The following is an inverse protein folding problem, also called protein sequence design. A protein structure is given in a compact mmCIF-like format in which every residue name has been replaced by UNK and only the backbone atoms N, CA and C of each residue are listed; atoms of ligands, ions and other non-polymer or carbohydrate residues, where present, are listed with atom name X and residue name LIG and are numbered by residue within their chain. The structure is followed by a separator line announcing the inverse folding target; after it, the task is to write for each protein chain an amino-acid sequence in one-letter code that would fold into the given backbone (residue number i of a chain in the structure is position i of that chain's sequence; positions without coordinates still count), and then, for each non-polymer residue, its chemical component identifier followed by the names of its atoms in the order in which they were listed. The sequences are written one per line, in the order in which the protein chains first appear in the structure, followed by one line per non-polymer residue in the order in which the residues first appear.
data_IF_364973847824
#
_entry.id   IF_364973847824
#
_cell.length_a   1.000
_cell.length_b   1.000
_cell.length_c   1.000
_cell.angle_alpha   90.00
_cell.angle_beta   90.00
_cell.angle_gamma   90.00
#
_symmetry.space_group_name_H-M   'P 1'
#
loop_
_entity.id
_entity.type
_entity.pdbx_description
1 polymer ?
#
# COMPACT_ATOMS: atom_id res chain seq x y z
N UNK A 1 30.59 -8.64 24.60
CA UNK A 1 30.53 -10.03 24.12
C UNK A 1 29.01 -10.39 22.90
N UNK A 2 27.98 -9.93 23.44
CA UNK A 2 26.79 -9.57 22.58
C UNK A 2 26.73 -9.21 20.53
N UNK A 3 27.49 -7.89 20.53
CA UNK A 3 28.26 -7.18 19.21
C UNK A 3 29.07 -8.43 18.51
N UNK A 4 30.27 -8.64 18.96
CA UNK A 4 31.02 -9.61 18.53
C UNK A 4 30.37 -10.62 18.07
N UNK A 5 29.10 -11.78 18.62
CA UNK A 5 28.76 -12.60 18.34
C UNK A 5 27.29 -12.53 16.76
N UNK A 6 27.06 -10.90 17.36
CA UNK A 6 26.41 -11.12 15.88
C UNK A 6 26.83 -10.87 15.10
N UNK A 7 28.50 -10.06 14.94
CA UNK A 7 29.33 -9.63 13.34
C UNK A 7 29.61 -11.67 12.96
N UNK A 8 29.65 -12.58 13.93
CA UNK A 8 29.68 -13.80 13.67
C UNK A 8 28.78 -14.44 13.11
N UNK A 9 27.80 -14.37 13.85
CA UNK A 9 26.44 -14.67 13.15
C UNK A 9 25.77 -14.29 11.90
N UNK A 10 26.45 -13.13 11.49
CA UNK A 10 25.91 -12.29 10.40
C UNK A 10 26.54 -12.72 9.09
N UNK A 11 28.21 -13.32 9.43
CA UNK A 11 29.51 -13.63 8.54
C UNK A 11 29.49 -15.31 8.02
N UNK A 12 28.72 -15.86 8.92
CA UNK A 12 27.91 -16.99 8.63
C UNK A 12 27.01 -17.16 8.10
N UNK A 13 25.99 -16.41 8.24
CA UNK A 13 24.56 -16.20 7.46
C UNK A 13 24.74 -16.41 5.68
N UNK A 14 25.99 -14.69 5.59
CA UNK A 14 26.40 -14.37 4.31
C UNK A 14 27.42 -15.28 4.24
N UNK A 15 28.18 -16.05 4.97
CA UNK A 15 29.03 -17.03 4.14
C UNK A 15 28.33 -18.60 3.63
N UNK A 16 27.31 -19.04 4.30
CA UNK A 16 26.06 -20.02 4.03
C UNK A 16 25.52 -19.51 2.63
N UNK A 17 25.32 -18.25 2.39
CA UNK A 17 24.41 -17.96 0.96
C UNK A 17 25.98 -17.70 -0.13
N UNK A 18 27.09 -17.38 -0.07
CA UNK A 18 27.86 -17.58 -0.75
C UNK A 18 28.12 -18.93 -1.06
N UNK A 19 28.56 -19.98 -0.02
CA UNK A 19 28.84 -21.12 0.10
C UNK A 19 27.78 -22.11 -0.93
N UNK A 20 26.46 -21.84 -0.53
CA UNK A 20 25.63 -22.71 -1.61
C UNK A 20 24.79 -22.24 -2.60
N UNK A 21 25.55 -21.10 -2.97
CA UNK A 21 25.01 -20.20 -4.40
C UNK A 21 23.71 -19.73 -4.45
N UNK A 22 23.02 -20.03 -3.17
CA UNK A 22 21.64 -19.32 -3.31
C UNK A 22 21.29 -17.96 -3.67
N UNK A 23 20.94 -17.59 -4.25
CA UNK A 23 19.65 -15.96 -4.99
C UNK A 23 19.46 -15.91 -3.26
N UNK A 24 19.56 -14.48 -2.28
CA UNK A 24 19.16 -13.98 -1.15
C UNK A 24 17.39 -14.01 -1.70
N UNK A 25 17.23 -13.75 -3.00
CA UNK A 25 15.67 -13.05 -3.53
C UNK A 25 15.11 -14.51 -3.55
N UNK A 26 15.62 -15.75 -3.87
CA UNK A 26 14.89 -17.13 -3.96
C UNK A 26 14.18 -17.67 -2.93
N UNK A 27 15.18 -17.99 -1.92
CA UNK A 27 15.41 -17.75 -0.25
C UNK A 27 14.51 -17.29 0.44
N UNK A 28 14.29 -15.92 -0.29
CA UNK A 28 12.99 -15.24 0.50
C UNK A 28 11.95 -15.58 0.16
N UNK A 29 11.75 -15.49 -1.14
CA UNK A 29 10.47 -16.03 -1.90
C UNK A 29 9.96 -17.21 -1.10
N UNK A 30 10.66 -18.02 -1.44
CA UNK A 30 10.26 -20.01 -0.69
C UNK A 30 9.94 -19.78 0.81
N UNK A 31 10.46 -18.98 1.99
CA UNK A 31 10.26 -19.04 2.80
C UNK A 31 9.00 -18.13 3.40
N UNK A 32 8.77 -16.82 2.28
CA UNK A 32 7.37 -16.24 2.12
C UNK A 32 6.57 -17.47 1.68
N UNK A 33 6.37 -18.23 0.58
CA UNK A 33 5.11 -18.90 0.42
C UNK A 33 5.14 -19.98 1.21
N UNK A 34 6.17 -20.67 1.63
CA UNK A 34 5.66 -21.70 3.01
C UNK A 34 4.93 -21.00 4.46
N UNK A 35 5.32 -20.00 4.65
CA UNK A 35 4.96 -19.18 5.50
C UNK A 35 3.32 -18.85 5.07
N UNK A 36 3.08 -18.19 4.02
CA UNK A 36 1.93 -18.07 3.53
C UNK A 36 0.89 -19.03 3.13
N UNK A 37 1.61 -20.04 2.29
CA UNK A 37 0.83 -21.19 1.78
C UNK A 37 1.19 -22.67 2.86
N UNK A 38 0.77 -22.19 4.35
CA UNK A 38 0.54 -23.90 5.00
C UNK A 38 -0.49 -24.75 3.97
N UNK A 39 -0.23 -25.80 3.67
CA UNK A 39 -0.91 -27.04 3.31
C UNK A 39 -2.39 -26.91 3.21
N UNK A 40 -3.66 -26.53 2.41
CA UNK A 40 -4.64 -26.61 2.59
C UNK A 40 -5.62 -27.31 3.23
N UNK A 41 -6.00 -27.71 4.16
CA UNK A 41 -7.09 -28.87 4.28
C UNK A 41 -8.33 -28.46 3.65
N UNK A 42 -9.21 -29.61 3.10
CA UNK A 42 -10.31 -28.83 2.67
C UNK A 42 -11.40 -28.62 3.89
N UNK A 43 -10.91 -28.68 4.92
CA UNK A 43 -11.78 -28.29 6.27
C UNK A 43 -11.43 -26.54 6.30
N UNK A 44 -10.20 -26.40 6.38
CA UNK A 44 -9.72 -25.02 6.01
C UNK A 44 -10.28 -24.22 5.00
N UNK A 45 -10.25 -24.51 3.65
CA UNK A 45 -11.07 -23.56 2.51
C UNK A 45 -12.93 -24.14 2.65
N UNK A 46 -13.29 -24.71 2.83
CA UNK A 46 -14.62 -24.69 3.10
C UNK A 46 -14.71 -23.81 4.62
N UNK A 47 -14.46 -23.79 5.62
CA UNK A 47 -14.75 -22.59 6.38
C UNK A 47 -13.80 -21.03 6.41
N UNK A 48 -13.00 -21.30 5.13
CA UNK A 48 -12.76 -19.89 4.61
C UNK A 48 -13.86 -19.04 3.98
N UNK A 49 -14.32 -19.71 2.98
CA UNK A 49 -15.52 -19.43 2.62
C UNK A 49 -16.55 -19.16 3.31
N UNK A 50 -17.04 -20.40 4.03
CA UNK A 50 -17.82 -19.70 5.14
C UNK A 50 -17.79 -18.36 6.53
N UNK A 51 -16.53 -17.95 6.42
CA UNK A 51 -16.51 -16.51 7.11
C UNK A 51 -16.18 -16.89 8.71
N UNK A 52 -16.12 -17.91 9.00
CA UNK A 52 -15.57 -18.65 10.16
C UNK A 52 -14.70 -18.59 10.72
N UNK A 53 -13.77 -18.01 9.85
CA UNK A 53 -11.95 -18.04 10.67
C UNK A 53 -11.42 -17.12 10.01
N UNK A 54 -10.96 -15.52 10.84
CA UNK A 54 -10.32 -14.34 10.96
C UNK A 54 -8.72 -15.06 10.16
N UNK A 55 -8.57 -14.75 8.95
CA UNK A 55 -6.82 -14.90 8.55
C UNK A 55 -5.97 -13.78 9.55
N UNK A 56 -4.92 -14.64 9.19
CA UNK A 56 -3.53 -14.20 10.70
C UNK A 56 -3.58 -12.77 10.09
N UNK A 57 -3.19 -12.02 10.96
CA UNK A 57 -2.72 -10.43 10.56
C UNK A 57 -1.58 -10.21 9.31
N UNK A 58 -0.93 -11.27 9.76
CA UNK A 58 0.23 -11.59 8.75
C UNK A 58 0.01 -11.70 7.13
N UNK A 59 -1.13 -13.09 6.97
CA UNK A 59 -1.50 -13.06 6.10
C UNK A 59 -2.12 -12.20 5.33
N UNK A 60 -2.84 -11.40 6.10
CA UNK A 60 -4.32 -10.28 5.50
C UNK A 60 -3.02 -9.18 4.72
N UNK A 61 -2.33 -8.86 5.76
CA UNK A 61 -1.30 -7.51 5.51
C UNK A 61 -0.47 -8.51 3.84
N UNK A 62 -0.13 -9.58 3.93
CA UNK A 62 0.61 -9.85 2.69
C UNK A 62 -0.06 -9.71 1.72
N UNK A 63 -1.54 -10.24 1.54
CA UNK A 63 -2.77 -10.43 0.33
C UNK A 63 -2.93 -8.88 0.25
N UNK A 64 -2.98 -8.32 0.89
CA UNK A 64 -3.69 -7.07 0.44
C UNK A 64 -2.31 -5.99 0.07
N UNK A 65 -1.28 -6.17 0.67
CA UNK A 65 -0.24 -5.93 -0.32
C UNK A 65 0.13 -6.49 -1.36
N UNK A 66 -0.22 -8.06 -2.09
CA UNK A 66 -0.15 -8.57 -3.21
C UNK A 66 -0.76 -7.48 -3.91
N UNK A 67 -2.55 -7.56 -4.03
CA UNK A 67 -3.37 -7.28 -4.45
C UNK A 67 -3.31 -5.95 -4.65
N UNK A 68 -2.17 -5.05 -4.04
CA UNK A 68 -1.85 -3.96 -4.39
C UNK A 68 -0.82 -3.59 -5.51
N UNK A 69 -0.01 -4.73 -5.47
CA UNK A 69 1.21 -4.10 -6.01
C UNK A 69 0.67 -5.27 -7.39
N UNK A 70 -0.48 -6.08 -7.83
CA UNK A 70 -0.77 -6.26 -8.55
C UNK A 70 -1.66 -5.16 -9.04
N UNK A 71 -2.66 -4.85 -8.38
CA UNK A 71 -3.02 -3.27 -9.27
C UNK A 71 -2.28 -2.19 -9.49
N UNK A 72 -1.43 -2.12 -9.20
CA UNK A 72 -0.09 -1.03 -9.35
C UNK A 72 0.93 -1.48 -10.86
N UNK A 73 0.92 -2.87 -11.08
CA UNK A 73 1.86 -3.22 -12.51
C UNK A 73 3.04 -3.44 -11.46
N UNK A 74 3.00 -3.37 -10.59
CA UNK A 74 4.46 -3.63 -9.68
C UNK A 74 4.58 -4.88 -9.24
N UNK A 75 4.08 -6.20 -9.62
CA UNK A 75 4.31 -7.34 -8.95
C UNK A 75 5.24 -7.97 -9.01
N UNK A 76 6.51 -7.88 -9.63
CA UNK A 76 7.53 -8.02 -10.06
C UNK A 76 8.59 -7.34 -8.63
N UNK A 77 8.28 -6.39 -7.51
CA UNK A 77 8.40 -5.96 -7.01
C UNK A 77 8.14 -6.51 -5.21
N UNK A 78 7.46 -7.20 -5.49
CA UNK A 78 7.38 -8.28 -4.06
C UNK A 78 8.33 -8.87 -3.95
N UNK A 79 8.95 -9.87 -4.16
CA UNK A 79 9.98 -10.30 -3.54
C UNK A 79 11.06 -9.40 -3.10
N UNK A 80 11.12 -7.94 -3.43
CA UNK A 80 12.14 -6.90 -3.27
C UNK A 80 11.74 -6.39 -1.78
N UNK A 81 10.34 -6.38 -1.62
CA UNK A 81 9.79 -6.35 -0.49
C UNK A 81 9.85 -7.22 0.31
N UNK A 82 9.57 -8.54 0.20
CA UNK A 82 10.20 -9.74 1.12
C UNK A 82 11.90 -9.78 1.70
N UNK A 83 12.43 -9.17 0.83
CA UNK A 83 13.76 -9.40 1.07
C UNK A 83 13.94 -8.06 2.64
N UNK A 84 13.44 -7.07 1.86
CA UNK A 84 13.46 -5.71 2.72
C UNK A 84 12.46 -5.94 3.95
N UNK A 85 11.57 -6.49 4.29
CA UNK A 85 10.93 -7.20 5.55
C UNK A 85 12.20 -8.22 5.99
N UNK A 86 12.80 -9.01 5.76
CA UNK A 86 13.49 -9.92 6.42
C UNK A 86 14.38 -9.58 6.86
N UNK A 87 15.41 -8.00 6.33
CA UNK A 87 16.62 -7.55 6.76
C UNK A 87 15.94 -6.78 7.72
N UNK A 88 15.08 -6.37 7.88
CA UNK A 88 14.06 -4.95 9.09
C UNK A 88 14.05 -6.39 10.41
N UNK A 89 13.28 -7.51 10.00
CA UNK A 89 13.33 -8.77 11.06
C UNK A 89 14.98 -8.97 11.67
N UNK A 90 15.79 -9.27 10.76
CA UNK A 90 17.15 -9.58 11.44
C UNK A 90 17.56 -8.29 12.30
N UNK A 91 17.54 -7.13 11.61
CA UNK A 91 17.81 -5.54 12.37
C UNK A 91 16.84 -5.78 13.56
N UNK A 92 15.81 -5.59 13.68
CA UNK A 92 14.75 -5.67 15.07
C UNK A 92 15.63 -6.90 15.95
N UNK A 93 15.55 -8.44 15.29
CA UNK A 93 15.93 -8.67 16.78
C UNK A 93 17.69 -8.83 16.96
N UNK A 94 18.61 -8.13 16.24
CA UNK A 94 19.43 -7.63 16.29
C UNK A 94 19.66 -6.59 17.29
N UNK A 95 19.21 -5.61 17.49
CA UNK A 95 18.86 -4.29 18.55
C UNK A 95 18.82 -5.10 19.81
N UNK A 96 17.18 -5.66 19.83
CA UNK A 96 16.95 -6.75 21.30
C UNK A 96 18.23 -7.22 21.84
N UNK A 97 19.13 -7.68 20.78
CA UNK A 97 19.79 -8.93 21.09
C UNK A 97 21.14 -8.01 22.23
N UNK A 98 21.49 -6.83 21.31
CA UNK A 98 22.40 -5.65 21.81
C UNK A 98 22.49 -5.21 23.25
N UNK A 99 20.66 -5.22 22.97
CA UNK A 99 19.86 -4.51 24.54
C UNK A 99 20.18 -5.30 25.75
N UNK A 100 20.12 -6.48 25.40
CA UNK A 100 20.69 -7.47 26.09
C UNK A 100 18.93 -8.04 26.97
N UNK A 101 17.73 -8.13 26.08
CA UNK A 101 16.74 -8.16 26.34
C UNK A 101 15.82 -9.42 25.72
N UNK A 102 15.84 -10.11 25.88
CA UNK A 102 15.18 -11.47 25.22
C UNK A 102 13.66 -11.20 25.20
N UNK A 103 13.24 -10.95 26.02
CA UNK A 103 11.45 -10.84 25.47
C UNK A 103 11.48 -9.97 24.76
N UNK A 104 11.85 -8.85 24.93
CA UNK A 104 11.70 -7.47 23.52
C UNK A 104 12.07 -8.78 21.92
N UNK A 105 12.77 -9.73 21.70
CA UNK A 105 13.27 -10.04 20.21
C UNK A 105 11.91 -10.13 19.92
N UNK A 106 11.40 -10.88 20.07
CA UNK A 106 10.16 -11.57 19.13
C UNK A 106 9.09 -10.26 19.19
N UNK A 107 8.91 -9.54 19.87
CA UNK A 107 8.12 -8.24 19.57
C UNK A 107 8.96 -7.50 18.51
N UNK A 108 10.06 -7.08 18.33
CA UNK A 108 11.08 -6.40 18.16
C UNK A 108 11.01 -6.45 16.02
N UNK A 109 11.22 -7.77 16.66
CA UNK A 109 11.72 -8.55 14.92
C UNK A 109 10.51 -8.38 14.35
N UNK A 110 9.28 -9.35 14.91
CA UNK A 110 7.96 -9.28 14.40
C UNK A 110 7.07 -7.61 13.99
N UNK A 111 7.36 -6.46 14.60
CA UNK A 111 7.08 -5.18 14.16
C UNK A 111 7.98 -4.80 13.46
N UNK A 112 9.56 -5.41 13.75
CA UNK A 112 10.00 -4.61 12.02
C UNK A 112 9.75 -5.15 10.75
N UNK A 113 9.37 -6.46 10.93
CA UNK A 113 9.21 -6.90 9.98
C UNK A 113 8.18 -6.54 8.56
N UNK A 114 6.83 -5.57 9.52
CA UNK A 114 5.47 -5.58 9.51
C UNK A 114 6.12 -4.21 8.49
N UNK A 115 7.22 -2.93 8.67
CA UNK A 115 6.92 -2.02 8.53
C UNK A 115 7.28 -1.28 6.95
N UNK A 116 7.56 -2.31 5.99
CA UNK A 116 7.29 -2.39 4.80
C UNK A 116 5.87 -2.50 4.27
N UNK A 117 5.81 -3.59 4.85
CA UNK A 117 4.22 -4.09 4.45
C UNK A 117 3.35 -2.22 4.47
N UNK A 118 3.28 -1.95 5.99
CA UNK A 118 2.72 -0.87 5.87
C UNK A 118 3.15 0.33 5.44
N UNK A 119 4.34 0.54 5.00
CA UNK A 119 4.74 1.41 4.17
C UNK A 119 4.20 1.04 2.36
N UNK A 120 3.88 -0.18 1.90
CA UNK A 120 3.25 -0.36 0.73
C UNK A 120 1.68 0.46 0.81
N UNK A 121 1.08 -0.49 1.78
CA UNK A 121 -0.38 -0.27 2.28
C UNK A 121 -0.70 1.88 2.30
N UNK A 122 0.24 2.76 3.01
CA UNK A 122 0.23 3.86 2.96
C UNK A 122 0.36 4.38 1.62
N UNK A 123 1.78 4.38 0.69
CA UNK A 123 2.08 4.36 -0.57
C UNK A 123 1.15 4.40 -1.36
N UNK A 124 0.29 3.32 -1.43
CA UNK A 124 -1.12 3.16 -2.42
C UNK A 124 -1.70 4.44 -2.52
N UNK A 125 -2.56 4.55 -1.64
CA UNK A 125 -3.00 5.99 -1.36
C UNK A 125 -2.48 7.17 -2.48
N UNK A 126 -1.20 7.32 -2.71
CA UNK A 126 -0.90 8.65 -3.70
C UNK A 126 -1.36 8.24 -4.99
N UNK A 127 -1.07 6.91 -5.46
CA UNK A 127 -0.75 6.22 -6.97
C UNK A 127 -2.59 6.25 -7.22
N UNK A 128 -3.19 6.31 -6.63
CA UNK A 128 -4.58 6.09 -6.96
C UNK A 128 -5.31 7.87 -6.91
N UNK A 129 -4.61 8.67 -5.58
CA UNK A 129 -5.13 10.10 -5.97
C UNK A 129 -4.10 10.60 -7.25
N UNK A 130 -2.87 10.47 -7.71
CA UNK A 130 -2.36 11.03 -8.92
C UNK A 130 -2.98 10.40 -10.29
N UNK A 131 -3.68 9.29 -10.36
CA UNK A 131 -4.19 9.33 -11.09
C UNK A 131 -6.40 9.70 -11.45
N UNK A 132 -6.51 9.97 -9.86
CA UNK A 132 -7.78 10.63 -10.11
C UNK A 132 -7.66 12.36 -10.50
N UNK A 133 -6.28 12.80 -10.03
CA UNK A 133 -6.55 14.04 -10.36
C UNK A 133 -5.98 14.11 -12.31
N UNK A 134 -5.35 13.44 -12.52
CA UNK A 134 -5.21 13.35 -14.06
C UNK A 134 -6.58 13.20 -14.81
N UNK A 135 -7.19 11.83 -14.21
CA UNK A 135 -8.37 11.92 -14.77
C UNK A 135 -9.33 12.76 -14.38
N UNK A 136 -9.69 13.59 -13.75
CA UNK A 136 -10.13 15.06 -13.72
C UNK A 136 -10.35 15.74 -14.52
N UNK A 137 -8.68 16.04 -14.77
CA UNK A 137 -8.28 16.87 -16.17
C UNK A 137 -8.63 16.30 -17.33
N UNK A 138 -8.64 14.89 -17.85
CA UNK A 138 -8.45 14.44 -18.73
C UNK A 138 -9.88 14.34 -19.02
N UNK A 139 -10.86 13.77 -18.31
CA UNK A 139 -12.56 14.19 -18.19
C UNK A 139 -13.15 15.28 -18.74
N UNK A 140 -12.69 15.90 -18.02
CA UNK A 140 -12.71 17.35 -18.24
C UNK A 140 -12.65 18.31 -19.41
N UNK A 141 -11.21 18.08 -20.09
CA UNK A 141 -11.32 18.53 -21.24
C UNK A 141 -11.55 18.21 -22.59
N UNK A 142 -11.63 16.24 -22.56
CA UNK A 142 -12.55 15.66 -23.29
C UNK A 142 -14.16 15.80 -23.14
N UNK A 143 -14.67 15.80 -22.18
CA UNK A 143 -16.13 16.21 -22.37
C UNK A 143 -16.15 17.69 -22.37
N UNK A 144 -15.97 18.30 -22.15
CA UNK A 144 -15.61 19.94 -23.27
C UNK A 144 -15.64 19.87 -24.31
N UNK A 145 -14.94 19.45 -25.04
CA UNK A 145 -14.44 19.17 -26.69
C UNK A 145 -15.57 18.19 -27.26
N UNK A 146 -16.33 17.10 -26.11
CA UNK A 146 -17.28 16.19 -26.91
C UNK A 146 -18.68 16.97 -26.61
N UNK A 147 -18.75 17.82 -26.09
CA UNK A 147 -20.02 18.62 -25.75
C UNK A 147 -19.93 19.52 -27.27
N UNK A 148 -19.05 19.80 -27.47
CA UNK A 148 -18.56 20.76 -28.95
C UNK A 148 -19.11 19.81 -30.66
N UNK A 149 -18.59 18.64 -30.22
CA UNK A 149 -18.36 18.31 -31.30
C UNK A 149 -19.31 16.62 -31.35
N UNK A 150 -20.03 16.20 -30.62
CA UNK A 150 -20.91 15.20 -30.71
C UNK A 150 -19.70 13.58 -30.52
N UNK A 151 -18.56 13.74 -31.27
CA UNK A 151 -17.91 13.10 -31.64
C UNK A 151 -16.76 12.61 -30.26
N UNK A 152 -16.83 11.26 -29.69
CA UNK A 152 -16.22 10.99 -28.43
C UNK A 152 -14.68 10.73 -29.62
N UNK A 153 -14.45 10.53 -30.66
CA UNK A 153 -13.03 10.10 -31.23
C UNK A 153 -12.32 11.00 -31.36
N UNK A 154 -13.44 12.25 -32.08
CA UNK A 154 -12.05 13.50 -32.38
C UNK A 154 -11.97 14.21 -30.89
N UNK A 155 -12.97 14.02 -29.82
CA UNK A 155 -12.69 15.02 -28.80
C UNK A 155 -11.66 14.42 -28.18
N UNK A 156 -11.87 12.71 -28.11
CA UNK A 156 -10.24 11.88 -26.95
C UNK A 156 -9.01 12.61 -27.84
N UNK A 157 -8.97 12.22 -29.57
CA UNK A 157 -8.26 12.58 -30.30
C UNK A 157 -7.36 14.28 -30.14
N UNK A 158 -8.18 15.27 -29.96
CA UNK A 158 -7.76 17.02 -29.77
C UNK A 158 -7.30 17.18 -28.61
N UNK A 159 -7.36 16.19 -27.43
CA UNK A 159 -6.87 16.77 -26.40
C UNK A 159 -5.91 15.56 -26.04
N UNK A 160 -5.26 14.50 -26.63
CA UNK A 160 -4.75 13.38 -26.04
C UNK A 160 -3.19 13.77 -26.05
N UNK A 161 -2.58 15.12 -26.54
CA UNK A 161 -1.48 15.68 -26.03
C UNK A 161 -1.26 16.80 -25.10
N UNK A 162 -2.13 16.91 -24.32
CA UNK A 162 -2.19 17.27 -23.16
C UNK A 162 -2.36 16.07 -21.54
N UNK A 163 -2.31 15.06 -21.95
CA UNK A 163 -2.98 14.39 -21.03
C UNK A 163 -1.32 13.75 -20.86
N UNK A 164 -1.18 13.55 -19.07
CA UNK A 164 -0.03 12.77 -18.78
C UNK A 164 -0.22 11.20 -18.53
N UNK A 165 0.64 10.48 -18.56
CA UNK A 165 1.02 9.03 -17.82
C UNK A 165 0.43 8.94 -16.50
N UNK A 166 -0.20 8.20 -16.07
CA UNK A 166 -0.85 6.80 -17.17
C UNK A 166 -2.23 7.14 -17.50
N UNK A 167 -3.23 8.08 -17.66
CA UNK A 167 -4.01 8.31 -18.25
C UNK A 167 -4.26 8.21 -19.73
N UNK A 168 -2.86 8.81 -20.02
CA UNK A 168 -2.60 8.90 -21.80
C UNK A 168 -2.57 7.68 -22.48
N UNK A 169 -1.82 6.56 -21.95
CA UNK A 169 -1.57 5.23 -22.00
C UNK A 169 -2.64 4.90 -22.63
N UNK A 170 -4.07 5.58 -21.86
CA UNK A 170 -5.18 4.19 -21.87
C UNK A 170 -5.96 4.82 -22.61
N UNK A 171 -6.34 6.17 -22.98
CA UNK A 171 -7.00 6.59 -24.40
C UNK A 171 -6.05 6.97 -25.43
N UNK A 172 -5.11 6.71 -25.28
CA UNK A 172 -4.30 6.40 -26.66
C UNK A 172 -4.46 5.20 -27.50
N UNK A 173 -4.69 4.39 -26.04
CA UNK A 173 -4.75 2.81 -26.56
C UNK A 173 -6.52 2.61 -27.37
N UNK A 174 -7.39 3.24 -26.84
CA UNK A 174 -8.56 3.56 -27.06
C UNK A 174 -8.61 3.82 -28.61
N UNK A 175 -7.81 4.92 -28.41
CA UNK A 175 -7.88 5.73 -30.21
C UNK A 175 -7.59 4.71 -31.25
N UNK A 176 -6.55 4.07 -30.74
CA UNK A 176 -5.71 3.11 -31.53
C UNK A 176 -6.66 1.72 -32.01
N UNK A 177 -7.11 1.03 -31.00
CA UNK A 177 -8.39 0.07 -31.21
C UNK A 177 -9.17 0.45 -32.02
N UNK A 178 -9.98 1.75 -32.04
CA UNK A 178 -11.00 2.12 -32.76
C UNK A 178 -10.87 2.21 -34.03
N UNK A 179 -9.54 3.12 -34.50
CA UNK A 179 -8.96 3.33 -35.47
C UNK A 179 -7.90 2.08 -36.53
N UNK A 180 -7.43 1.50 -35.98
CA UNK A 180 -6.51 0.36 -36.05
C UNK A 180 -7.15 -1.14 -36.22
N UNK A 181 -8.08 -1.58 -35.24
CA UNK A 181 -8.62 -2.96 -35.04
C UNK A 181 -9.84 -3.17 -35.59
N UNK A 182 -10.33 -2.04 -34.95
CA UNK A 182 -12.38 -2.63 -34.65
C UNK A 182 -12.84 -1.42 -34.50
N UNK A 183 -14.16 -0.44 -35.32
CA UNK A 183 -14.25 0.43 -35.31
C UNK A 183 -15.66 0.63 -34.30
N UNK A 184 -15.52 -0.73 -33.29
CA UNK A 184 -17.06 -0.73 -32.26
C UNK A 184 -16.39 0.31 -31.41
N UNK A 185 -16.65 1.45 -31.21
CA UNK A 185 -16.70 2.66 -30.24
C UNK A 185 -17.50 1.57 -28.73
N UNK A 186 -18.58 1.40 -29.03
CA UNK A 186 -18.91 0.95 -27.53
C UNK A 186 -18.48 -0.38 -27.05
N UNK A 187 -17.37 -1.42 -27.80
CA UNK A 187 -17.18 -2.23 -26.82
C UNK A 187 -15.38 -1.49 -27.09
N UNK A 188 -15.30 -0.66 -27.54
CA UNK A 188 -13.83 -0.06 -27.05
C UNK A 188 -14.06 0.62 -25.63
N UNK A 189 -15.07 1.28 -25.52
CA UNK A 189 -15.40 1.98 -24.00
C UNK A 189 -15.69 1.05 -23.25
N UNK A 190 -16.52 -0.39 -23.64
CA UNK A 190 -16.59 -0.89 -21.97
C UNK A 190 -15.02 -1.49 -22.10
N UNK A 191 -14.15 -1.67 -23.02
CA UNK A 191 -13.06 -2.20 -22.75
C UNK A 191 -12.06 -0.87 -21.75
N UNK A 192 -11.97 0.45 -22.06
CA UNK A 192 -12.05 1.54 -21.65
C UNK A 192 -11.77 1.51 -20.08
N UNK A 193 -13.42 1.19 -19.98
CA UNK A 193 -13.46 1.21 -18.65
C UNK A 193 -12.61 0.48 -17.36
N UNK A 194 -12.66 -1.36 -17.88
CA UNK A 194 -11.92 -1.85 -17.34
C UNK A 194 -10.76 -1.84 -16.82
N UNK A 195 -10.02 -0.70 -17.83
CA UNK A 195 -8.46 -0.30 -17.77
C UNK A 195 -8.04 0.44 -16.43
N UNK A 196 -9.05 1.19 -15.90
CA UNK A 196 -8.43 2.36 -15.09
C UNK A 196 -9.90 1.73 -13.81
N UNK A 197 -9.44 1.43 -12.64
CA UNK A 197 -10.01 0.90 -11.65
C UNK A 197 -10.80 2.69 -10.76
N UNK A 198 -11.38 3.36 -11.30
CA UNK A 198 -12.33 4.31 -10.54
C UNK A 198 -13.73 4.35 -10.71
N UNK A 199 -14.72 4.41 -9.78
CA UNK A 199 -15.96 4.61 -9.56
C UNK A 199 -16.44 5.68 -10.63
N UNK A 200 -16.24 7.22 -10.30
CA UNK A 200 -16.37 7.92 -11.08
C UNK A 200 -16.11 7.84 -13.10
N UNK A 201 -14.94 7.38 -13.25
CA UNK A 201 -14.59 6.81 -14.29
C UNK A 201 -15.31 6.08 -14.76
N UNK A 202 -15.99 4.93 -13.92
CA UNK A 202 -16.94 3.91 -14.92
C UNK A 202 -18.46 4.62 -15.33
N UNK A 203 -18.85 5.68 -14.14
CA UNK A 203 -20.10 6.59 -14.26
C UNK A 203 -20.10 6.98 -15.78
N UNK A 204 -18.73 7.54 -15.84
CA UNK A 204 -18.56 8.57 -17.34
C UNK A 204 -18.35 8.04 -18.09
N UNK A 205 -17.82 6.76 -18.37
CA UNK A 205 -18.04 5.77 -19.38
C UNK A 205 -19.28 5.20 -19.53
N UNK A 206 -19.87 4.66 -18.52
CA UNK A 206 -21.39 4.62 -19.03
C UNK A 206 -22.54 5.64 -19.62
N UNK A 207 -22.00 6.59 -19.23
CA UNK A 207 -22.83 7.76 -19.74
C UNK A 207 -22.67 8.41 -20.73
N UNK A 208 -21.84 8.12 -21.29
CA UNK A 208 -20.85 8.07 -22.66
C UNK A 208 -21.64 6.67 -23.99
N UNK A 209 -21.88 5.69 -23.54
CA UNK A 209 -22.57 4.88 -24.34
C UNK A 209 -23.72 4.84 -24.18
N UNK A 210 -24.26 5.96 -23.16
CA UNK A 210 -25.74 6.10 -22.87
C UNK A 210 -25.71 7.01 -23.99
N UNK A 211 -25.13 8.18 -23.79
CA UNK A 211 -25.25 9.20 -25.17
C UNK A 211 -25.59 8.60 -26.46
N UNK A 212 -24.43 7.33 -26.77
CA UNK A 212 -24.76 6.88 -28.45
C UNK A 212 -25.95 6.81 -28.84
N UNK A 213 -27.10 5.94 -27.37
CA UNK A 213 -28.29 5.51 -27.70
C UNK A 213 -29.28 7.10 -27.33
N UNK A 214 -28.75 7.77 -26.94
CA UNK A 214 -29.73 9.33 -26.36
C UNK A 214 -28.52 10.33 -26.75
N UNK A 215 -28.82 10.99 -27.40
CA UNK A 215 -27.44 12.27 -27.48
C UNK A 215 -27.62 13.26 -26.57
N UNK A 216 -29.17 13.33 -25.82
CA UNK A 216 -29.75 14.74 -25.62
C UNK A 216 -29.45 14.54 -23.67
N UNK A 217 -28.37 13.28 -23.66
CA UNK A 217 -27.88 12.56 -22.00
C UNK A 217 -26.63 13.52 -22.08
N UNK A 218 -26.02 13.77 -23.42
CA UNK A 218 -24.62 14.87 -23.03
C UNK A 218 -24.68 15.73 -21.89
N UNK A 219 -25.59 16.18 -21.41
CA UNK A 219 -25.59 17.36 -20.61
C UNK A 219 -25.56 16.60 -19.05
N UNK A 220 -25.67 15.26 -19.07
CA UNK A 220 -25.47 14.17 -17.89
C UNK A 220 -23.45 14.15 -17.64
N UNK A 221 -22.94 14.52 -18.40
CA UNK A 221 -21.92 14.40 -18.63
C UNK A 221 -20.84 15.24 -17.23
N UNK A 222 -21.21 16.31 -17.30
CA UNK A 222 -20.95 17.77 -16.70
C UNK A 222 -20.96 17.20 -14.97
N UNK A 223 -22.43 17.07 -14.83
CA UNK A 223 -22.15 16.83 -13.12
C UNK A 223 -21.50 15.27 -12.54
N UNK A 224 -21.08 14.32 -13.44
CA UNK A 224 -20.22 13.12 -13.45
C UNK A 224 -18.93 13.97 -13.53
N UNK A 225 -18.35 14.49 -14.21
CA UNK A 225 -17.15 15.00 -13.86
C UNK A 225 -16.26 16.22 -13.06
N UNK A 226 -17.76 16.68 -12.73
CA UNK A 226 -18.12 18.17 -11.12
C UNK A 226 -17.51 17.15 -10.06
N UNK A 227 -18.19 15.82 -9.93
CA UNK A 227 -18.17 14.97 -8.98
C UNK A 227 -16.78 14.64 -8.80
N UNK A 228 -15.85 14.18 -9.86
CA UNK A 228 -14.32 14.25 -9.66
C UNK A 228 -13.50 15.56 -8.85
N UNK A 229 -14.20 16.63 -9.35
CA UNK A 229 -13.44 17.57 -8.25
C UNK A 229 -13.83 17.65 -6.97
N UNK A 230 -15.10 17.22 -7.07
CA UNK A 230 -15.67 17.39 -5.70
C UNK A 230 -14.45 16.45 -4.75
N UNK A 231 -14.29 15.17 -4.94
CA UNK A 231 -13.85 14.13 -4.89
C UNK A 231 -12.33 14.27 -4.43
N UNK A 232 -11.69 15.13 -4.97
CA UNK A 232 -10.35 15.68 -5.16
C UNK A 232 -10.71 17.01 -3.87
N UNK A 233 -11.36 17.50 -4.13
CA UNK A 233 -11.06 18.70 -2.44
C UNK A 233 -11.34 17.75 -1.08
N UNK A 234 -12.40 16.72 -0.93
CA UNK A 234 -12.74 16.24 -0.21
C UNK A 234 -11.20 14.97 0.20
N UNK A 235 -10.74 14.67 -0.49
CA UNK A 235 -9.53 14.14 -0.57
C UNK A 235 -8.53 14.79 -0.24
N UNK A 236 -8.35 16.07 -0.54
CA UNK A 236 -7.56 16.72 0.45
C UNK A 236 -7.46 17.60 1.42
N UNK A 237 -8.79 17.48 1.90
CA UNK A 237 -9.26 17.66 3.20
C UNK A 237 -9.13 16.54 4.36
N UNK A 238 -9.61 15.43 3.77
CA UNK A 238 -8.84 14.14 4.32
C UNK A 238 -7.95 13.87 4.40
N UNK A 239 -6.93 13.90 4.03
CA UNK A 239 -5.45 14.01 3.77
C UNK A 239 -4.86 14.96 5.16
N UNK A 240 -5.46 16.20 4.71
CA UNK A 240 -4.69 17.03 6.35
C UNK A 240 -5.60 16.47 7.50
N UNK A 241 -6.59 15.87 7.26
CA UNK A 241 -7.58 15.52 8.41
C UNK A 241 -6.56 14.19 9.38
N UNK A 242 -6.39 13.56 8.27
CA UNK A 242 -5.32 12.16 8.70
C UNK A 242 -4.21 12.22 8.89
N UNK A 243 -3.41 13.41 8.34
CA UNK A 243 -1.89 13.54 8.82
C UNK A 243 -1.69 14.16 9.65
N UNK A 244 -2.88 15.53 10.69
CA UNK A 244 -2.44 16.07 11.98
C UNK A 244 -2.57 13.96 12.52
N UNK A 245 -3.30 13.55 12.71
CA UNK A 245 -3.46 12.29 13.71
C UNK A 245 -2.12 11.54 13.91
N UNK A 246 -1.49 11.05 12.13
CA UNK A 246 -0.50 10.97 11.95
C UNK A 246 0.94 11.27 12.83
N UNK A 247 0.53 12.30 12.63
CA UNK A 247 1.72 13.44 12.76
C UNK A 247 1.99 13.08 14.00
N UNK A 248 0.70 13.28 15.21
CA UNK A 248 0.82 13.88 16.78
C UNK A 248 1.54 12.11 16.97
N UNK A 249 0.95 11.05 16.31
CA UNK A 249 0.97 9.90 16.92
C UNK A 249 2.49 9.26 16.85
N UNK A 250 2.87 9.74 16.09
CA UNK A 250 4.80 9.74 15.24
C UNK A 250 5.46 10.07 16.04
N UNK A 251 5.37 11.65 16.73
CA UNK A 251 5.80 12.43 17.61
C UNK A 251 5.48 11.76 19.24
N UNK A 252 4.54 11.61 19.41
CA UNK A 252 4.63 10.90 20.70
C UNK A 252 5.24 9.05 21.06
N UNK A 253 4.80 8.45 19.89
CA UNK A 253 6.03 7.75 19.75
C UNK A 253 7.76 7.81 19.81
N UNK A 254 8.47 9.46 19.36
CA UNK A 254 9.55 9.33 19.39
C UNK A 254 9.97 9.84 20.48
N UNK A 255 8.80 10.80 21.33
CA UNK A 255 9.40 11.16 22.92
C UNK A 255 9.20 9.79 23.87
N UNK A 256 8.55 8.78 23.54
CA UNK A 256 8.22 7.25 24.58
C UNK A 256 9.98 7.16 23.91
N UNK A 257 9.97 6.53 23.12
CA UNK A 257 11.56 6.09 22.61
C UNK A 257 12.64 6.76 23.29
N UNK A 258 12.40 8.44 22.56
CA UNK A 258 13.00 9.62 23.42
C UNK A 258 13.44 9.08 24.63
N UNK A 259 13.00 9.01 25.57
CA UNK A 259 12.72 9.00 27.52
C UNK A 259 14.41 8.02 27.44
N UNK A 260 14.06 6.94 26.93
CA UNK A 260 15.36 5.84 27.29
C UNK A 260 16.85 6.68 27.03
N UNK A 261 17.16 7.17 25.80
CA UNK A 261 18.48 7.85 25.81
C UNK A 261 18.27 9.28 27.11
N UNK A 262 16.96 9.81 26.92
CA UNK A 262 17.34 10.74 28.29
C UNK A 262 17.52 10.26 29.88
N UNK A 263 17.09 9.24 29.99
CA UNK A 263 17.01 8.52 31.18
C UNK A 263 18.62 8.71 31.70
N UNK A 264 19.30 7.97 30.62
CA UNK A 264 20.64 7.75 30.21
C UNK A 264 21.37 8.74 30.86
N UNK A 265 21.35 10.06 30.32
CA UNK A 265 21.59 11.12 30.78
C UNK A 265 21.56 12.17 31.99
N UNK A 266 20.38 11.62 32.09
CA UNK A 266 19.54 12.34 33.39
C UNK A 266 19.91 11.38 34.71
N UNK A 267 19.68 10.24 34.76
CA UNK A 267 20.05 9.29 35.76
C UNK A 267 20.03 8.10 35.50
N UNK A 268 21.49 7.75 35.53
CA UNK A 268 22.55 6.46 34.96
C UNK A 268 22.01 5.13 35.71
N UNK A 269 21.20 5.54 37.18
CA UNK A 269 20.59 4.52 38.15
C UNK A 269 19.42 3.69 37.81
N UNK A 270 18.37 4.49 37.47
CA UNK A 270 17.51 4.09 37.00
C UNK A 270 17.30 3.86 35.40
N UNK A 271 18.44 4.42 34.54
CA UNK A 271 18.28 3.70 32.98
C UNK A 271 18.78 2.38 33.44
N UNK A 272 20.23 2.07 34.39
CA UNK A 272 20.61 0.88 34.40
C UNK A 272 19.24 -0.04 34.90
N UNK A 273 18.65 0.62 35.72
CA UNK A 273 17.45 -0.36 36.78
C UNK A 273 16.37 -0.73 35.60
N UNK A 274 15.93 0.05 34.48
CA UNK A 274 15.02 -0.21 33.36
C UNK A 274 15.75 -0.70 32.27
N UNK A 275 17.03 -1.19 31.94
CA UNK A 275 17.57 -1.87 30.91
C UNK A 275 18.32 -3.08 31.29
N UNK A 276 18.56 -2.92 32.63
CA UNK A 276 19.16 -4.31 32.61
C UNK A 276 18.45 -5.34 33.78
N UNK A 277 17.42 -4.43 34.15
CA UNK A 277 16.28 -5.56 35.52
C UNK A 277 15.24 -6.79 34.92
N UNK A 278 15.15 -7.50 35.05
CA UNK A 278 13.66 -8.07 34.85
C UNK A 278 12.45 -7.22 34.71
N UNK A 279 12.26 -6.90 35.43
CA UNK A 279 10.90 -6.37 35.66
C UNK A 279 10.84 -4.62 34.50
N UNK A 280 12.09 -4.40 34.51
CA UNK A 280 12.61 -3.17 33.78
C UNK A 280 12.14 -3.84 32.23
N UNK A 281 12.95 -4.89 31.79
CA UNK A 281 13.19 -5.43 30.28
C UNK A 281 11.47 -6.12 30.00
N UNK A 282 10.83 -6.17 31.13
CA UNK A 282 9.02 -6.56 31.09
C UNK A 282 8.44 -5.21 30.41
N UNK A 283 8.86 -4.21 31.31
CA UNK A 283 8.09 -2.90 30.84
C UNK A 283 8.52 -2.55 29.60
N UNK A 284 9.76 -2.41 28.88
CA UNK A 284 10.06 -2.29 27.70
C UNK A 284 9.83 -3.30 26.68
N UNK A 285 9.32 -4.54 26.98
CA UNK A 285 8.58 -5.10 25.84
C UNK A 285 6.81 -4.95 25.84
N UNK A 286 6.31 -4.59 26.56
CA UNK A 286 5.00 -4.04 26.91
C UNK A 286 5.21 -3.20 26.06
N UNK A 287 5.85 -1.86 26.40
CA UNK A 287 5.51 -0.85 25.79
C UNK A 287 5.83 -0.64 24.16
N UNK A 288 7.34 -1.63 23.62
CA UNK A 288 7.37 -1.75 22.50
C UNK A 288 6.24 -2.49 21.72
N UNK A 289 5.82 -3.39 22.35
CA UNK A 289 4.23 -4.18 21.70
C UNK A 289 2.96 -3.27 21.77
N UNK A 290 2.80 -2.85 22.33
CA UNK A 290 1.93 -1.49 22.56
C UNK A 290 2.27 -0.10 21.84
N UNK A 291 3.56 0.12 21.04
CA UNK A 291 3.77 1.33 20.18
C UNK A 291 3.21 0.03 18.79
N UNK A 292 4.01 -1.24 18.76
CA UNK A 292 3.51 -1.88 17.23
C UNK A 292 2.07 -1.83 17.10
N UNK A 293 1.66 -2.11 18.14
CA UNK A 293 -0.36 -2.67 17.83
C UNK A 293 -0.95 -1.31 17.90
N UNK A 294 -0.21 -0.43 18.64
CA UNK A 294 -0.74 1.06 18.15
C UNK A 294 -0.66 1.25 16.79
N UNK A 295 0.50 1.56 16.62
CA UNK A 295 0.96 1.72 14.78
C UNK A 295 -0.19 0.84 14.09
N UNK A 296 -0.11 -0.30 13.79
CA UNK A 296 -1.16 -1.40 13.32
C UNK A 296 -2.65 -0.57 13.08
N UNK A 297 -3.04 0.11 14.75
CA UNK A 297 -4.27 0.69 14.41
C UNK A 297 -5.06 1.60 13.95
N UNK A 298 -3.57 2.69 14.37
CA UNK A 298 -3.65 3.96 13.76
C UNK A 298 -3.40 3.68 12.07
N UNK A 299 -2.48 2.70 11.94
CA UNK A 299 -2.63 2.40 10.19
C UNK A 299 -3.89 2.39 9.27
N UNK A 300 -4.60 1.53 10.34
CA UNK A 300 -6.38 0.54 9.47
C UNK A 300 -6.95 1.54 9.74
N UNK A 301 -6.95 3.00 11.14
CA UNK A 301 -8.19 3.86 11.16
C UNK A 301 -7.78 5.23 10.28
N UNK A 302 -6.66 4.95 9.16
CA UNK A 302 -6.10 6.14 8.40
C UNK A 302 -5.79 5.83 7.82
N UNK A 303 -6.09 4.77 7.04
CA UNK A 303 -6.55 3.91 5.79
C UNK A 303 -7.59 4.82 4.66
N UNK A 304 -7.37 5.36 3.77
CA UNK A 304 -8.36 6.49 3.27
C UNK A 304 -9.32 5.56 3.30
N UNK A 305 -10.75 5.73 3.39
CA UNK A 305 -11.68 5.93 2.98
C UNK A 305 -12.32 5.62 1.92
N UNK A 306 -12.22 4.69 1.22
CA UNK A 306 -12.60 5.13 -0.72
C UNK A 306 -14.14 5.26 -0.42
N UNK A 307 -14.71 6.60 -0.55
CA UNK A 307 -15.86 7.20 -0.77
C UNK A 307 -16.67 6.35 -1.46
N UNK A 308 -17.52 5.30 -0.87
CA UNK A 308 -18.30 4.53 -2.50
C UNK A 308 -19.48 5.45 -1.65
N UNK A 309 -19.99 6.22 -2.36
CA UNK A 309 -21.28 6.78 -2.55
C UNK A 309 -22.19 6.16 -3.24
#
# INVERSE_FOLDING_TARGET
MNFVLLIACIGMITGSFILFGFSPMTFTDAVFVRLVDKPKSLRNEINETTHRKKRSYLRRQIAETQAILKATGREKSFPRLCLLSLVFFAAGASIAIVLGNFFLVPVLAVGMMLLPFWYVVLTQTHFKKDIAAELETALSIITTSYLRNEDILTAVEENLDYLNPPVLSVFKTFLTRVKLVNPDVEAALYDLKDQIDNAVFHEWCDALIACRHDRSLKTTLIPIVTKLSDMRVVNGELENMVFEPRKEFIIMQLLVVGNIPILYFLNRDWHHTLMHTAMGQLVLTVCAAVIFVSTASVIRLTQPIEYRR
#
